data_IF_907541843211
#
_entry.id   IF_907541843211
#
_cell.length_a   1.000
_cell.length_b   1.000
_cell.length_c   1.000
_cell.angle_alpha   90.00
_cell.angle_beta   90.00
_cell.angle_gamma   90.00
#
_symmetry.space_group_name_H-M   'P 1'
#
loop_
_entity.id
_entity.type
_entity.pdbx_description
1 polymer ?
#
# COMPACT_ATOMS: atom_id res chain seq x y z
N UNK A 1 -15.46 -1.21 3.86
CA UNK A 1 -16.29 -0.61 3.47
C UNK A 1 -17.53 -0.75 2.62
N UNK A 2 -17.84 -2.27 2.34
CA UNK A 2 -19.49 -2.52 2.31
C UNK A 2 -20.48 -2.64 3.51
N UNK A 3 -20.05 -3.02 4.43
CA UNK A 3 -20.80 -3.00 5.81
C UNK A 3 -21.10 -1.74 5.91
N UNK A 4 -20.08 -0.44 6.00
CA UNK A 4 -20.30 0.87 6.38
C UNK A 4 -21.31 1.52 5.25
N UNK A 5 -21.43 1.35 4.04
CA UNK A 5 -21.69 1.64 3.22
C UNK A 5 -23.74 1.29 3.06
N UNK A 6 -23.79 -0.21 3.58
CA UNK A 6 -25.04 -0.74 3.94
C UNK A 6 -25.62 -0.11 5.29
N UNK A 7 -24.68 0.16 6.13
CA UNK A 7 -25.04 0.95 7.47
C UNK A 7 -25.44 2.39 7.20
N UNK A 8 -24.73 3.15 6.39
CA UNK A 8 -25.40 3.83 5.63
C UNK A 8 -26.19 4.33 4.84
N UNK A 9 -26.47 3.29 4.06
CA UNK A 9 -28.28 3.08 3.12
C UNK A 9 -29.21 2.91 4.36
N UNK A 10 -28.81 1.94 5.42
CA UNK A 10 -30.29 2.11 6.55
C UNK A 10 -30.44 2.70 6.96
N UNK A 11 -29.75 3.81 7.77
CA UNK A 11 -29.89 4.44 8.35
C UNK A 11 -29.85 6.06 8.16
N UNK A 12 -29.83 6.26 6.47
CA UNK A 12 -29.92 7.35 5.85
C UNK A 12 -29.54 8.81 5.77
N UNK A 13 -28.40 8.08 6.39
CA UNK A 13 -26.91 9.46 6.42
C UNK A 13 -26.34 9.02 5.24
N UNK A 14 -25.14 9.90 5.01
CA UNK A 14 -24.05 9.64 3.18
C UNK A 14 -23.03 9.40 4.34
N UNK A 15 -23.16 8.45 3.12
CA UNK A 15 -21.80 6.96 3.56
C UNK A 15 -20.50 7.80 3.61
N UNK A 16 -19.71 7.69 4.60
CA UNK A 16 -18.26 8.26 4.25
C UNK A 16 -17.00 7.23 3.59
N UNK A 17 -17.40 6.72 3.19
CA UNK A 17 -16.82 5.70 1.83
C UNK A 17 -16.83 6.37 0.32
N UNK A 18 -15.55 6.69 0.24
CA UNK A 18 -15.61 7.55 -1.25
C UNK A 18 -16.29 6.84 -2.31
N UNK A 19 -16.82 7.57 -3.03
CA UNK A 19 -17.71 6.52 -4.16
C UNK A 19 -17.07 6.04 -5.23
N UNK A 20 -15.76 6.48 -5.35
CA UNK A 20 -14.79 5.44 -6.84
C UNK A 20 -13.32 5.89 -5.81
N UNK A 21 -12.43 4.66 -6.56
CA UNK A 21 -11.47 4.17 -6.53
C UNK A 21 -10.15 5.96 -6.57
N UNK A 22 -10.87 6.18 -7.78
CA UNK A 22 -9.66 7.79 -7.74
C UNK A 22 -9.68 8.88 -6.33
N UNK A 23 -10.98 8.74 -6.14
CA UNK A 23 -11.48 9.35 -5.11
C UNK A 23 -10.82 9.32 -3.78
N UNK A 24 -10.93 8.18 -3.61
CA UNK A 24 -10.31 6.91 -2.29
C UNK A 24 -8.42 7.47 -2.65
N UNK A 25 -7.93 7.11 -3.49
CA UNK A 25 -6.39 7.41 -3.53
C UNK A 25 -6.45 9.05 -4.03
N UNK A 26 -7.26 9.74 -4.21
CA UNK A 26 -6.93 11.49 -4.04
C UNK A 26 -6.37 11.51 -2.23
N UNK A 27 -8.08 11.48 -1.74
CA UNK A 27 -8.41 11.26 -0.18
C UNK A 27 -6.82 10.71 0.81
N UNK A 28 -6.08 9.40 -0.13
CA UNK A 28 -5.12 9.17 0.64
C UNK A 28 -3.78 9.59 0.39
N UNK A 29 -3.83 10.26 -0.89
CA UNK A 29 -2.51 11.09 -1.16
C UNK A 29 -2.68 12.23 -0.53
N UNK A 30 -3.82 13.48 -0.35
CA UNK A 30 -3.98 14.33 0.37
C UNK A 30 -3.72 14.18 1.77
N UNK A 31 -3.88 12.96 2.79
CA UNK A 31 -3.71 12.40 4.14
C UNK A 31 -2.26 12.15 3.97
N UNK A 32 -1.58 11.85 3.05
CA UNK A 32 0.45 11.22 2.73
C UNK A 32 0.97 13.27 2.97
N UNK A 33 0.33 13.90 2.35
CA UNK A 33 0.67 15.31 2.00
C UNK A 33 0.81 16.23 3.82
N UNK A 34 -0.94 15.91 4.09
CA UNK A 34 -1.18 16.98 4.92
C UNK A 34 -0.16 15.95 6.26
N UNK A 35 0.30 14.50 6.73
CA UNK A 35 1.27 14.14 7.46
C UNK A 35 2.27 14.63 7.47
N UNK A 36 3.12 14.64 5.77
CA UNK A 36 4.61 14.79 5.53
C UNK A 36 5.09 16.36 6.10
N UNK A 37 4.24 17.26 5.29
CA UNK A 37 3.99 18.52 6.43
C UNK A 37 4.06 18.76 7.87
N UNK A 38 3.32 17.62 8.50
CA UNK A 38 2.90 17.72 9.85
C UNK A 38 4.54 16.86 10.45
N UNK A 39 5.23 16.28 9.93
CA UNK A 39 6.11 15.11 10.34
C UNK A 39 6.71 15.51 11.87
N UNK A 40 7.02 16.29 12.03
CA UNK A 40 7.43 16.83 13.31
C UNK A 40 6.60 16.77 15.08
N UNK A 41 5.68 16.06 14.33
CA UNK A 41 4.43 16.01 15.29
C UNK A 41 3.92 14.32 15.23
N UNK A 42 3.96 13.96 13.97
CA UNK A 42 3.18 12.64 13.70
C UNK A 42 4.85 11.82 13.19
N UNK A 43 3.92 10.39 13.09
CA UNK A 43 5.06 9.74 12.55
C UNK A 43 4.24 8.70 11.29
N UNK A 44 3.93 8.52 10.09
CA UNK A 44 3.31 7.78 8.85
C UNK A 44 3.63 6.18 8.37
N UNK A 45 2.90 5.38 8.72
CA UNK A 45 3.16 3.89 8.52
C UNK A 45 1.67 3.78 7.02
N UNK A 46 2.49 4.00 6.02
CA UNK A 46 1.93 3.81 4.86
C UNK A 46 1.42 2.50 4.70
N UNK A 47 0.55 2.04 4.44
CA UNK A 47 -0.17 1.01 4.14
C UNK A 47 -0.70 0.81 2.97
N UNK A 48 0.08 0.59 1.86
CA UNK A 48 -0.62 0.97 0.56
C UNK A 48 0.53 -0.22 -0.57
N UNK A 49 -0.50 -0.59 -1.55
CA UNK A 49 -0.27 -1.54 -2.89
C UNK A 49 0.02 -0.71 -3.64
N UNK A 50 -0.30 0.40 -3.74
CA UNK A 50 -0.63 1.04 -5.25
C UNK A 50 0.69 2.12 -5.45
N UNK A 51 1.30 1.58 -6.10
CA UNK A 51 2.60 2.12 -7.04
C UNK A 51 2.76 3.75 -6.64
N UNK A 52 1.80 4.38 -7.41
CA UNK A 52 2.05 6.04 -7.79
C UNK A 52 1.72 6.95 -6.36
N UNK A 53 1.08 6.14 -5.30
CA UNK A 53 0.79 6.48 -4.07
C UNK A 53 2.36 6.88 -3.37
N UNK A 54 2.75 5.34 -3.30
CA UNK A 54 4.06 5.02 -2.96
C UNK A 54 5.32 6.16 -3.20
N UNK A 55 5.11 6.21 -4.62
CA UNK A 55 6.44 7.03 -5.81
C UNK A 55 6.05 8.39 -5.40
N UNK A 56 4.75 8.51 -4.71
CA UNK A 56 4.05 10.25 -4.33
C UNK A 56 4.46 10.47 -3.50
N UNK A 57 4.40 9.32 -2.07
CA UNK A 57 5.13 10.10 -1.11
C UNK A 57 6.68 10.27 -0.99
N UNK A 58 7.50 9.28 -1.62
CA UNK A 58 8.89 9.31 -2.14
C UNK A 58 9.48 10.83 -2.79
N UNK A 59 8.62 11.30 -3.47
CA UNK A 59 8.81 12.60 -3.71
C UNK A 59 8.03 13.54 -2.62
N UNK A 60 7.45 13.59 -2.14
CA UNK A 60 6.66 14.53 -0.94
C UNK A 60 8.26 14.36 0.00
N UNK A 61 8.88 13.43 0.07
CA UNK A 61 9.91 13.29 1.45
C UNK A 61 11.23 13.99 0.52
N UNK A 62 11.22 13.84 -0.69
CA UNK A 62 12.14 14.64 -1.31
C UNK A 62 12.21 15.85 -1.31
N UNK A 63 11.16 16.26 -1.24
CA UNK A 63 10.82 17.45 -1.61
C UNK A 63 10.67 18.55 -0.07
N UNK A 64 10.73 17.72 0.57
CA UNK A 64 10.70 18.03 2.09
C UNK A 64 11.66 18.38 2.78
N UNK A 65 12.91 17.52 1.90
CA UNK A 65 14.39 17.01 2.47
C UNK A 65 14.67 16.12 3.36
N UNK A 66 13.36 15.37 3.65
CA UNK A 66 13.24 14.02 4.32
C UNK A 66 14.19 12.63 4.02
N UNK A 67 15.21 12.38 4.42
CA UNK A 67 15.95 11.22 4.21
C UNK A 67 15.30 9.96 4.23
N UNK A 68 15.12 9.45 2.88
CA UNK A 68 14.61 8.17 2.49
C UNK A 68 14.52 6.97 3.66
N UNK A 69 15.84 6.52 4.93
CA UNK A 69 15.62 6.42 6.11
C UNK A 69 15.29 6.97 7.26
N UNK A 70 14.49 7.65 7.36
CA UNK A 70 13.58 8.11 8.41
C UNK A 70 12.60 7.59 9.08
N UNK A 71 13.46 7.47 10.29
CA UNK A 71 12.90 6.63 10.97
C UNK A 71 10.66 6.75 11.36
N UNK A 72 10.38 7.57 10.91
CA UNK A 72 9.23 8.41 11.40
C UNK A 72 8.43 7.83 9.91
N UNK A 73 8.93 7.64 9.18
CA UNK A 73 8.36 7.38 7.71
C UNK A 73 8.35 5.45 7.35
N UNK A 74 7.65 4.76 7.47
CA UNK A 74 7.54 3.59 6.80
C UNK A 74 6.84 3.22 6.00
N UNK A 75 7.05 2.42 4.48
CA UNK A 75 6.35 1.63 4.00
C UNK A 75 6.20 0.27 4.23
N UNK A 76 4.45 0.04 3.95
CA UNK A 76 4.17 -1.49 4.59
C UNK A 76 3.34 -1.96 3.43
N UNK A 77 3.78 -3.08 3.25
CA UNK A 77 3.13 -4.32 2.39
C UNK A 77 2.60 -5.77 2.54
N UNK A 78 1.68 -6.48 2.45
CA UNK A 78 0.97 -7.63 2.80
C UNK A 78 2.03 -8.68 2.21
N UNK A 79 2.45 -9.25 3.59
CA UNK A 79 3.40 -10.70 2.57
C UNK A 79 2.85 -11.29 1.65
N UNK A 80 3.91 -11.49 0.68
CA UNK A 80 3.64 -12.14 -0.36
C UNK A 80 2.49 -11.35 -1.49
N UNK A 81 2.58 -10.12 -1.40
CA UNK A 81 1.53 -8.82 -2.19
C UNK A 81 2.65 -7.84 -2.55
N UNK A 82 2.50 -7.29 -3.73
CA UNK A 82 3.40 -6.00 -4.10
C UNK A 82 4.94 -6.04 -3.69
N UNK A 83 6.04 -6.88 -3.90
CA UNK A 83 6.76 -7.34 -3.49
C UNK A 83 7.70 -6.43 -4.44
N UNK A 84 7.36 -5.99 -5.61
CA UNK A 84 7.70 -5.15 -6.66
C UNK A 84 8.15 -4.14 -5.88
N UNK A 85 7.19 -3.91 -5.50
CA UNK A 85 7.35 -2.03 -4.36
C UNK A 85 8.04 -2.12 -3.34
N UNK A 86 8.23 -3.18 -2.61
CA UNK A 86 8.74 -3.45 -1.38
C UNK A 86 10.21 -3.96 -1.41
N UNK A 87 10.44 -4.59 -2.79
CA UNK A 87 12.33 -4.52 -2.96
C UNK A 87 12.57 -3.10 -3.65
N UNK A 88 12.21 -2.99 -4.58
CA UNK A 88 12.45 -1.24 -4.63
C UNK A 88 12.31 -0.22 -4.18
N UNK A 89 11.72 0.17 -3.33
CA UNK A 89 11.94 0.91 -1.82
C UNK A 89 13.01 0.54 -0.71
N UNK A 90 13.08 -0.45 -0.39
CA UNK A 90 14.23 -1.41 0.19
C UNK A 90 15.44 -0.98 -0.71
N UNK A 91 15.27 -1.34 -1.85
CA UNK A 91 16.61 -1.09 -2.48
C UNK A 91 17.45 0.85 -2.45
N UNK A 92 16.30 1.19 -2.76
CA UNK A 92 16.59 2.70 -2.45
C UNK A 92 16.53 3.37 -1.15
N UNK A 93 17.23 2.51 0.11
CA UNK A 93 17.16 2.78 1.51
C UNK A 93 15.63 3.54 1.79
N UNK A 94 15.13 3.14 1.82
CA UNK A 94 13.56 3.45 1.96
C UNK A 94 13.07 2.50 3.66
N UNK A 95 12.90 2.79 4.48
CA UNK A 95 12.09 1.99 5.75
C UNK A 95 11.05 1.14 5.33
N UNK A 96 10.64 -0.26 5.08
CA UNK A 96 9.84 -1.45 4.40
C UNK A 96 9.53 -2.32 5.53
N UNK A 97 8.32 -2.36 5.72
CA UNK A 97 7.98 -4.07 6.22
C UNK A 97 6.90 -4.68 5.54
N UNK A 98 7.11 -6.07 5.43
CA UNK A 98 6.12 -6.83 5.49
C UNK A 98 5.43 -7.55 6.53
N UNK A 99 3.69 -7.30 6.65
CA UNK A 99 2.86 -7.52 7.53
C UNK A 99 2.27 -8.93 7.14
N UNK A 100 2.43 -9.36 8.54
CA UNK A 100 2.34 -11.28 7.95
C UNK A 100 1.06 -11.03 9.04
N UNK A 101 0.05 -11.83 8.48
CA UNK A 101 -1.30 -11.96 8.72
C UNK A 101 -0.88 -13.19 10.33
N UNK A 102 -1.24 -13.37 11.22
CA UNK A 102 -1.37 -14.01 12.46
C UNK A 102 -2.16 -13.85 13.16
N UNK A 103 -2.63 -15.82 13.48
CA UNK A 103 -3.61 -16.05 14.54
C UNK A 103 -4.50 -17.27 14.15
N UNK A 104 -5.60 -17.66 15.25
CA UNK A 104 -6.53 -18.80 14.50
C UNK A 104 -7.00 -18.56 13.07
N UNK A 105 -6.74 -20.04 12.38
CA UNK A 105 -7.04 -20.31 11.08
C UNK A 105 -8.34 -19.67 10.66
N UNK A 106 -9.28 -19.71 11.34
CA UNK A 106 -10.84 -19.78 11.54
C UNK A 106 -11.23 -18.11 10.84
N UNK A 107 -10.10 -17.34 11.80
CA UNK A 107 -10.08 -15.61 11.56
C UNK A 107 -9.15 -15.54 10.32
N UNK A 108 -7.79 -15.81 9.92
CA UNK A 108 -7.32 -15.51 9.19
C UNK A 108 -7.73 -15.79 7.58
N UNK A 109 -8.35 -16.62 7.44
CA UNK A 109 -8.51 -17.16 6.25
C UNK A 109 -9.68 -16.43 5.52
N UNK A 110 -11.04 -15.67 6.40
CA UNK A 110 -11.63 -14.92 5.78
C UNK A 110 -10.65 -12.99 5.40
N UNK A 111 -10.28 -13.62 5.83
CA UNK A 111 -9.16 -11.82 5.79
C UNK A 111 -8.57 -11.84 4.70
N UNK A 112 -7.80 -13.31 4.40
CA UNK A 112 -6.92 -13.48 3.42
C UNK A 112 -7.71 -13.77 2.21
N UNK A 113 -8.93 -14.09 2.19
CA UNK A 113 -10.18 -14.12 1.13
C UNK A 113 -10.33 -13.02 0.65
N UNK A 114 -10.70 -11.95 1.47
CA UNK A 114 -11.12 -10.91 0.91
C UNK A 114 -9.84 -10.36 0.36
N UNK A 115 -8.50 -9.94 0.92
CA UNK A 115 -7.21 -9.44 0.48
C UNK A 115 -7.22 -9.89 -1.15
N UNK A 116 -7.42 -11.11 -1.11
CA UNK A 116 -6.82 -11.49 -2.48
C UNK A 116 -7.99 -11.59 -3.59
N UNK A 117 -9.69 -11.19 -3.21
CA UNK A 117 -10.35 -10.67 -3.94
C UNK A 117 -10.12 -9.21 -4.23
N UNK A 118 -9.76 -8.45 -3.19
CA UNK A 118 -9.55 -7.21 -3.70
C UNK A 118 -8.10 -6.85 -4.60
N UNK A 119 -7.50 -8.06 -4.73
CA UNK A 119 -6.51 -8.20 -4.91
C UNK A 119 -6.74 -8.02 -6.75
N UNK A 120 -7.31 -9.13 -6.83
CA UNK A 120 -7.86 -10.09 -8.06
C UNK A 120 -9.14 -8.85 -9.00
N UNK A 121 -9.69 -8.11 -8.29
CA UNK A 121 -10.15 -7.19 -8.89
C UNK A 121 -10.06 -5.93 -9.91
N UNK A 122 -8.78 -5.74 -9.22
CA UNK A 122 -7.90 -4.59 -9.91
C UNK A 122 -7.00 -5.33 -11.40
N UNK A 123 -7.85 -5.80 -12.56
CA UNK A 123 -7.34 -6.01 -13.38
C UNK A 123 -6.31 -5.99 -14.14
N UNK A 124 -5.09 -6.98 -14.11
CA UNK A 124 -4.03 -7.05 -14.93
C UNK A 124 -2.51 -6.91 -14.07
N UNK A 125 -2.69 -6.50 -12.39
CA UNK A 125 -1.92 -6.87 -11.70
C UNK A 125 -1.12 -8.02 -11.09
N UNK A 126 -1.85 -9.17 -11.56
CA UNK A 126 -1.44 -10.40 -11.18
C UNK A 126 -0.40 -10.65 -12.24
N UNK A 127 -0.80 -10.20 -13.47
CA UNK A 127 0.03 -10.78 -14.68
C UNK A 127 1.42 -9.72 -14.75
N UNK A 128 1.04 -8.64 -14.11
CA UNK A 128 2.42 -7.45 -14.53
C UNK A 128 3.50 -7.84 -12.97
N UNK A 129 2.30 -8.66 -12.05
CA UNK A 129 3.18 -9.08 -10.71
C UNK A 129 4.31 -10.19 -11.46
N UNK A 130 3.63 -11.12 -11.89
CA UNK A 130 4.31 -12.54 -12.55
C UNK A 130 5.43 -12.11 -13.30
N UNK A 131 5.02 -11.24 -14.12
CA UNK A 131 6.25 -10.62 -15.56
C UNK A 131 7.57 -10.23 -14.61
N UNK A 132 7.40 -9.62 -13.53
CA UNK A 132 8.10 -8.84 -13.12
C UNK A 132 9.43 -9.64 -12.19
N UNK A 133 8.84 -10.58 -11.65
CA UNK A 133 8.78 -11.37 -11.08
C UNK A 133 10.31 -12.10 -11.19
N UNK A 134 9.71 -12.91 -13.14
CA UNK A 134 10.39 -13.90 -13.91
C UNK A 134 11.63 -12.69 -14.36
N UNK A 135 11.02 -11.15 -14.45
CA UNK A 135 12.16 -10.44 -15.37
C UNK A 135 13.35 -10.43 -13.60
N UNK A 136 12.90 -10.44 -13.11
CA UNK A 136 14.51 -9.93 -11.85
C UNK A 136 14.79 -11.41 -11.52
N UNK A 137 14.19 -12.65 -11.85
CA UNK A 137 14.77 -13.99 -11.94
C UNK A 137 15.98 -14.16 -12.74
N UNK A 138 15.43 -13.67 -13.99
CA UNK A 138 16.07 -13.82 -15.43
C UNK A 138 17.28 -12.65 -15.28
N UNK A 139 17.33 -11.53 -14.57
CA UNK A 139 18.60 -10.46 -14.57
C UNK A 139 19.40 -11.53 -13.19
N UNK A 140 18.80 -11.97 -12.29
CA UNK A 140 19.74 -12.22 -11.32
C UNK A 140 21.01 -13.75 -11.71
N UNK A 141 20.00 -14.64 -12.43
CA UNK A 141 20.91 -15.75 -13.19
C UNK A 141 21.72 -14.73 -14.27
N UNK A 142 21.52 -13.83 -14.90
CA UNK A 142 22.95 -12.96 -15.69
C UNK A 142 24.27 -12.27 -14.83
N UNK A 143 23.74 -12.32 -13.17
CA UNK A 143 24.75 -12.03 -12.35
C UNK A 143 25.57 -13.06 -12.39
N UNK A 144 25.31 -14.41 -12.24
CA UNK A 144 26.32 -15.18 -11.71
C UNK A 144 26.65 -15.83 -13.21
#
# INVERSE_FOLDING_TARGET
MEKERSRATQMGYESPIQPTKEMSDKEFNDSLEYTVKNINFSSLWVGSHNEESCSYLMKLMSDSGIKSDDNRIWFSQLYGMSDNISFILSDLGYNVVKLIPYGPIEKIIPYLIRRANENSSVKGQSNRQFTLIKNEINRRKQLN
#
